data_IF_465239090615
#
_entry.id   IF_465239090615
#
_cell.length_a   1.000
_cell.length_b   1.000
_cell.length_c   1.000
_cell.angle_alpha   90.00
_cell.angle_beta   90.00
_cell.angle_gamma   90.00
#
_symmetry.space_group_name_H-M   'P 1'
#
loop_
_entity.id
_entity.type
_entity.pdbx_description
1 polymer ?
#
# COMPACT_ATOMS: atom_id res chain seq x y z
N UNK A 1 -33.58 -33.52 -54.05
CA UNK A 1 -32.76 -33.42 -52.52
C UNK A 1 -32.77 -32.01 -52.51
N UNK A 2 -33.92 -31.64 -51.58
CA UNK A 2 -33.80 -30.11 -50.99
C UNK A 2 -33.56 -30.45 -49.69
N UNK A 3 -32.51 -30.26 -48.66
CA UNK A 3 -32.68 -30.40 -47.49
C UNK A 3 -32.64 -28.78 -46.80
N UNK A 4 -34.10 -29.13 -45.76
CA UNK A 4 -34.38 -28.32 -44.65
C UNK A 4 -33.41 -27.26 -44.12
N UNK A 5 -34.29 -25.97 -44.85
CA UNK A 5 -34.14 -24.91 -44.51
C UNK A 5 -34.71 -24.33 -42.93
N UNK A 6 -35.33 -25.41 -42.63
CA UNK A 6 -35.99 -25.25 -41.31
C UNK A 6 -35.47 -25.38 -39.81
N UNK A 7 -34.40 -26.73 -40.11
CA UNK A 7 -33.81 -26.70 -39.21
C UNK A 7 -32.08 -26.21 -39.17
N UNK A 8 -31.85 -25.60 -39.77
CA UNK A 8 -30.64 -24.32 -39.74
C UNK A 8 -30.92 -23.13 -38.70
N UNK A 9 -32.19 -22.91 -39.06
CA UNK A 9 -32.71 -21.66 -38.09
C UNK A 9 -33.29 -21.94 -36.21
N UNK A 10 -33.53 -23.14 -36.83
CA UNK A 10 -33.89 -23.49 -35.08
C UNK A 10 -32.21 -23.87 -34.23
N UNK A 11 -31.65 -24.56 -35.35
CA UNK A 11 -29.98 -24.49 -34.79
C UNK A 11 -29.37 -22.83 -34.25
N UNK A 12 -29.99 -21.98 -34.70
CA UNK A 12 -29.03 -20.83 -34.55
C UNK A 12 -29.70 -20.45 -33.34
N UNK A 13 -31.28 -20.04 -33.64
CA UNK A 13 -31.70 -19.51 -32.43
C UNK A 13 -31.28 -20.86 -30.96
N UNK A 14 -30.99 -21.72 -31.28
CA UNK A 14 -30.84 -22.49 -29.74
C UNK A 14 -29.02 -22.24 -29.76
N UNK A 15 -28.35 -22.16 -30.93
CA UNK A 15 -26.72 -21.60 -30.31
C UNK A 15 -26.60 -20.39 -29.74
N UNK A 16 -27.83 -18.95 -30.09
CA UNK A 16 -27.65 -17.98 -29.45
C UNK A 16 -28.38 -18.15 -27.91
N UNK A 17 -29.28 -18.96 -27.83
CA UNK A 17 -29.92 -18.94 -26.36
C UNK A 17 -28.91 -20.06 -25.41
N UNK A 18 -28.01 -20.43 -25.73
CA UNK A 18 -26.49 -21.46 -24.97
C UNK A 18 -25.65 -20.31 -24.61
N UNK A 19 -25.27 -19.57 -25.73
CA UNK A 19 -24.67 -18.64 -25.83
C UNK A 19 -25.21 -17.40 -24.46
N UNK A 20 -25.80 -16.68 -24.38
CA UNK A 20 -26.54 -15.72 -23.71
C UNK A 20 -26.43 -16.32 -21.98
N UNK A 21 -27.14 -17.68 -21.83
CA UNK A 21 -27.30 -18.35 -20.83
C UNK A 21 -25.21 -18.92 -20.37
N UNK A 22 -24.26 -19.01 -21.04
CA UNK A 22 -23.05 -18.98 -21.21
C UNK A 22 -22.41 -17.75 -20.38
N UNK A 23 -22.87 -16.60 -21.04
CA UNK A 23 -21.90 -15.39 -20.09
C UNK A 23 -22.83 -15.21 -19.01
N UNK A 24 -24.08 -15.25 -18.42
CA UNK A 24 -24.59 -14.81 -17.24
C UNK A 24 -23.53 -15.71 -16.02
N UNK A 25 -23.87 -16.98 -16.24
CA UNK A 25 -22.90 -18.17 -14.84
C UNK A 25 -21.44 -17.59 -14.84
N UNK A 26 -20.57 -16.55 -15.73
CA UNK A 26 -19.79 -15.88 -16.12
C UNK A 26 -19.63 -14.46 -14.65
N UNK A 27 -20.47 -14.24 -14.37
CA UNK A 27 -20.62 -13.63 -12.92
C UNK A 27 -20.20 -14.76 -12.27
N UNK A 28 -19.02 -14.65 -12.08
CA UNK A 28 -18.21 -15.33 -11.14
C UNK A 28 -18.15 -14.92 -10.08
N UNK A 29 -18.86 -15.13 -8.64
CA UNK A 29 -18.46 -14.94 -7.37
C UNK A 29 -17.32 -15.31 -7.33
N UNK A 30 -16.51 -14.54 -7.43
CA UNK A 30 -14.68 -14.60 -6.70
C UNK A 30 -15.32 -14.59 -5.35
N UNK A 31 -15.03 -16.36 -4.91
CA UNK A 31 -15.59 -16.35 -3.35
C UNK A 31 -13.70 -16.03 -3.11
N UNK A 32 -13.37 -15.03 -2.80
CA UNK A 32 -12.03 -14.58 -2.71
C UNK A 32 -11.66 -15.20 -1.36
N UNK A 33 -11.61 -16.64 -1.74
CA UNK A 33 -10.65 -18.08 -0.53
C UNK A 33 -9.25 -17.35 -0.17
N UNK A 34 -8.53 -16.33 -1.10
CA UNK A 34 -7.19 -16.09 -0.33
C UNK A 34 -7.44 -15.04 0.64
N UNK A 35 -6.96 -15.00 1.50
CA UNK A 35 -6.68 -14.06 3.28
C UNK A 35 -5.88 -13.09 2.38
N UNK A 36 -6.49 -12.20 1.90
CA UNK A 36 -5.66 -10.96 1.45
C UNK A 36 -4.82 -10.40 3.10
N UNK A 37 -3.58 -10.29 3.18
CA UNK A 37 -3.44 -9.29 4.17
C UNK A 37 -3.63 -7.71 3.88
N UNK A 38 -4.05 -7.30 3.38
CA UNK A 38 -4.18 -6.10 2.72
C UNK A 38 -5.56 -5.89 2.05
N UNK A 39 -6.52 -4.83 2.05
CA UNK A 39 -7.69 -4.70 0.86
C UNK A 39 -6.77 -3.84 -0.16
N UNK A 40 -7.34 -4.78 -1.41
CA UNK A 40 -7.05 -4.13 -2.94
C UNK A 40 -7.13 -2.54 -2.92
N UNK A 41 -6.68 -2.06 -3.55
CA UNK A 41 -6.55 -0.45 -3.60
C UNK A 41 -8.25 0.44 -4.14
N UNK A 42 -8.52 -0.83 -5.46
CA UNK A 42 -9.60 -0.55 -6.41
C UNK A 42 -11.23 -0.65 -4.95
N UNK A 43 -10.76 -1.33 -3.89
CA UNK A 43 -12.10 -1.47 -3.14
C UNK A 43 -11.59 -0.44 -2.59
N UNK A 44 -10.68 0.28 -2.00
CA UNK A 44 -10.66 1.28 -0.95
C UNK A 44 -11.25 2.30 -1.74
N UNK A 45 -10.73 2.80 -3.32
CA UNK A 45 -11.33 3.80 -3.93
C UNK A 45 -12.65 3.92 -4.10
N UNK A 46 -13.63 2.35 -3.96
CA UNK A 46 -14.77 2.19 -4.13
C UNK A 46 -15.92 2.69 -2.81
N UNK A 47 -14.88 2.14 -1.40
CA UNK A 47 -15.57 2.32 -0.66
C UNK A 47 -15.35 3.93 -0.17
N UNK A 48 -14.44 4.53 -0.51
CA UNK A 48 -14.09 6.31 -0.28
C UNK A 48 -15.09 6.89 -1.17
N UNK A 49 -15.20 6.51 -2.33
CA UNK A 49 -16.60 7.03 -3.62
C UNK A 49 -18.09 6.73 -3.02
N UNK A 50 -18.00 5.62 -2.45
CA UNK A 50 -19.29 5.67 -2.21
C UNK A 50 -19.53 6.48 -0.84
N UNK A 51 -18.90 6.42 -0.05
CA UNK A 51 -18.76 7.56 1.52
C UNK A 51 -18.69 9.11 1.01
N UNK A 52 -18.34 9.20 -0.26
CA UNK A 52 -18.65 10.53 -1.00
C UNK A 52 -20.03 10.80 -0.80
N UNK A 53 -20.27 9.93 -1.77
CA UNK A 53 -21.79 9.69 -2.16
C UNK A 53 -23.37 9.61 -0.87
N UNK A 54 -22.99 9.80 0.50
CA UNK A 54 -23.70 9.61 1.43
C UNK A 54 -23.79 8.32 1.84
N UNK A 55 -23.53 7.52 1.20
CA UNK A 55 -23.78 6.13 1.48
C UNK A 55 -23.21 5.59 3.15
N UNK A 56 -23.93 4.68 3.82
CA UNK A 56 -24.40 4.11 5.11
C UNK A 56 -22.66 2.82 5.10
N UNK A 57 -22.53 3.08 6.04
CA UNK A 57 -20.98 1.73 6.41
C UNK A 57 -21.37 0.55 6.29
N UNK A 58 -22.75 0.30 6.28
CA UNK A 58 -23.85 -1.33 6.44
C UNK A 58 -23.40 -1.11 4.93
N UNK A 59 -24.06 -0.34 4.09
CA UNK A 59 -24.63 -0.53 2.93
C UNK A 59 -23.06 -0.84 2.22
N UNK A 60 -22.31 -0.43 2.14
CA UNK A 60 -20.96 -0.40 1.59
C UNK A 60 -20.34 -1.14 1.89
N UNK A 61 -20.28 -2.09 2.92
CA UNK A 61 -20.18 -3.21 3.77
C UNK A 61 -20.88 -4.17 3.09
N UNK A 62 -22.41 -4.02 2.62
CA UNK A 62 -22.62 -5.27 1.70
C UNK A 62 -22.41 -5.19 0.21
N UNK A 63 -22.04 -4.28 -0.46
CA UNK A 63 -21.91 -3.66 -1.68
C UNK A 63 -20.63 -4.29 -1.87
N UNK A 64 -19.62 -4.40 -1.14
CA UNK A 64 -17.82 -4.52 -1.07
C UNK A 64 -17.53 -5.96 -0.61
N UNK A 65 -18.73 -7.01 -0.02
CA UNK A 65 -18.95 -8.29 0.77
C UNK A 65 -17.34 -8.05 2.14
N UNK A 66 -17.73 -6.86 2.65
CA UNK A 66 -16.14 -6.29 3.72
C UNK A 66 -16.79 -6.75 4.93
N UNK A 67 -16.15 -6.48 6.03
CA UNK A 67 -16.76 -6.50 7.24
C UNK A 67 -16.79 -4.86 7.16
N UNK A 68 -17.86 -5.21 8.36
CA UNK A 68 -18.35 -3.38 8.81
C UNK A 68 -16.89 -2.72 9.28
N UNK A 69 -15.95 -3.27 10.24
CA UNK A 69 -14.78 -2.95 10.72
C UNK A 69 -13.77 -2.78 10.13
N UNK A 70 -13.55 -3.04 8.91
CA UNK A 70 -13.19 -2.83 7.69
C UNK A 70 -13.25 -1.49 6.79
N UNK A 71 -14.30 -1.45 6.65
CA UNK A 71 -15.02 -0.06 5.89
C UNK A 71 -14.87 0.67 6.44
N UNK A 72 -15.33 0.74 7.50
CA UNK A 72 -15.05 1.78 8.81
C UNK A 72 -13.50 2.21 9.20
N UNK A 73 -12.75 1.13 9.05
CA UNK A 73 -11.11 1.84 9.22
C UNK A 73 -10.60 2.23 8.18
N UNK A 74 -10.97 1.85 6.98
CA UNK A 74 -11.03 2.95 5.43
C UNK A 74 -11.16 4.22 5.48
N UNK A 75 -12.68 4.20 6.33
CA UNK A 75 -13.32 5.79 6.11
C UNK A 75 -12.38 6.52 6.96
N UNK A 76 -11.92 5.86 8.13
CA UNK A 76 -11.57 6.81 9.20
C UNK A 76 -10.35 7.07 8.54
N UNK A 77 -8.95 5.92 7.98
CA UNK A 77 -7.98 6.71 7.78
C UNK A 77 -7.46 7.45 6.50
N UNK A 78 -8.99 6.69 5.82
CA UNK A 78 -8.86 8.25 4.51
C UNK A 78 -9.37 9.93 5.26
N UNK A 79 -10.21 10.05 6.27
CA UNK A 79 -10.16 11.20 7.03
C UNK A 79 -8.95 11.39 7.31
N UNK A 80 -8.68 10.70 8.25
CA UNK A 80 -7.10 11.52 8.67
C UNK A 80 -5.96 11.94 7.63
N UNK A 81 -5.64 11.05 6.91
CA UNK A 81 -4.44 10.84 6.21
C UNK A 81 -5.09 11.28 4.72
N UNK A 82 -6.09 11.10 4.31
CA UNK A 82 -6.74 11.55 2.75
C UNK A 82 -5.76 10.73 1.74
N UNK A 83 -4.89 9.77 2.19
CA UNK A 83 -4.24 8.71 1.35
C UNK A 83 -4.88 7.43 1.45
N UNK A 84 -4.94 6.82 0.00
CA UNK A 84 -5.44 5.73 -0.04
C UNK A 84 -4.46 4.11 -0.04
N UNK A 85 -3.55 4.60 -0.95
CA UNK A 85 -2.06 3.69 -0.69
C UNK A 85 -1.91 2.90 0.71
N UNK A 86 -1.58 2.33 0.76
CA UNK A 86 -0.80 1.52 2.32
C UNK A 86 0.33 2.36 2.88
N UNK A 87 0.21 2.75 4.12
CA UNK A 87 1.52 2.96 4.93
C UNK A 87 2.94 1.86 4.91
N UNK A 88 3.93 2.30 3.96
CA UNK A 88 4.92 1.61 4.25
C UNK A 88 5.30 1.32 5.64
N UNK A 89 5.54 0.03 6.02
CA UNK A 89 6.06 -0.35 7.80
C UNK A 89 7.03 0.56 7.66
N UNK A 90 7.58 1.10 8.76
CA UNK A 90 8.22 1.81 9.09
C UNK A 90 9.39 0.62 10.23
N UNK A 91 10.22 0.63 10.00
CA UNK A 91 11.39 -0.31 11.30
C UNK A 91 11.32 0.48 12.53
N UNK A 92 12.26 0.21 13.47
CA UNK A 92 12.82 1.18 14.33
C UNK A 92 13.55 2.29 13.73
N UNK A 93 13.56 3.09 14.67
CA UNK A 93 14.48 4.21 14.01
C UNK A 93 15.78 4.16 14.26
N UNK A 94 16.61 4.40 13.23
CA UNK A 94 18.03 3.87 13.06
C UNK A 94 18.88 5.00 13.86
N UNK A 95 19.46 4.80 14.78
CA UNK A 95 20.56 5.05 15.95
C UNK A 95 21.69 5.85 15.01
N UNK A 96 21.77 6.25 13.88
CA UNK A 96 22.70 6.22 12.80
C UNK A 96 22.36 6.72 11.57
N UNK A 97 22.90 8.15 11.60
CA UNK A 97 22.80 8.88 10.02
C UNK A 97 23.14 8.34 9.06
N UNK A 98 22.81 8.57 7.85
CA UNK A 98 23.62 7.77 6.27
C UNK A 98 25.10 8.51 6.44
N UNK A 99 25.43 9.89 6.64
CA UNK A 99 26.65 10.17 6.71
C UNK A 99 27.83 9.77 7.27
N UNK A 100 27.10 9.20 8.60
CA UNK A 100 28.17 8.84 9.64
C UNK A 100 28.40 7.11 9.28
N UNK A 101 27.41 6.45 9.01
CA UNK A 101 27.84 5.50 8.36
C UNK A 101 28.58 5.11 6.91
N UNK A 102 28.47 6.12 6.43
CA UNK A 102 29.51 5.97 5.22
C UNK A 102 31.08 6.54 5.91
N UNK A 103 31.08 7.41 6.43
CA UNK A 103 32.29 7.71 7.41
C UNK A 103 33.12 6.39 7.94
N UNK A 104 32.01 5.42 8.48
CA UNK A 104 32.49 4.00 9.07
C UNK A 104 32.96 3.31 8.24
N UNK A 105 31.94 3.06 6.40
CA UNK A 105 32.70 2.49 5.80
C UNK A 105 33.77 2.82 5.38
N UNK A 106 34.12 3.91 5.21
CA UNK A 106 34.94 4.39 4.66
C UNK A 106 36.62 3.93 5.79
N UNK A 107 36.38 4.37 6.83
CA UNK A 107 37.32 3.96 7.57
C UNK A 107 37.69 2.63 7.61
N UNK A 108 36.46 1.56 7.80
CA UNK A 108 36.69 0.19 7.26
C UNK A 108 37.84 0.05 6.37
N UNK A 109 36.97 0.24 5.09
CA UNK A 109 38.00 0.14 3.99
C UNK A 109 39.61 0.80 4.07
N UNK A 110 39.93 1.67 4.76
CA UNK A 110 41.24 2.05 4.26
C UNK A 110 41.93 1.22 5.49
N UNK A 111 41.19 1.07 6.90
CA UNK A 111 41.84 0.41 7.98
C UNK A 111 40.48 -0.84 8.41
N UNK A 112 40.92 -1.76 8.02
CA UNK A 112 39.88 -3.31 7.92
C UNK A 112 40.17 -3.62 9.51
N UNK A 113 40.99 -3.39 9.98
CA UNK A 113 41.55 -3.88 11.53
C UNK A 113 41.02 -2.96 12.26
N UNK A 114 40.33 -1.88 12.37
CA UNK A 114 39.54 -0.93 13.36
C UNK A 114 39.18 -1.26 14.09
N UNK A 115 38.87 -1.29 15.54
CA UNK A 115 37.87 -1.54 16.35
C UNK A 115 37.19 -0.86 16.55
N UNK A 116 35.49 -1.46 16.51
CA UNK A 116 34.61 -1.46 16.79
C UNK A 116 34.74 0.07 17.91
N UNK A 117 34.86 -0.13 19.16
CA UNK A 117 34.85 1.14 19.73
C UNK A 117 36.11 2.40 19.44
N UNK A 118 36.72 2.07 18.73
CA UNK A 118 37.56 3.12 18.03
C UNK A 118 36.74 4.28 16.95
N UNK A 119 35.81 3.25 16.21
CA UNK A 119 34.77 4.37 15.48
C UNK A 119 33.65 4.40 16.36
N UNK A 120 33.35 4.07 17.54
CA UNK A 120 32.30 4.74 18.39
C UNK A 120 32.71 5.76 18.95
N UNK A 121 33.63 6.15 19.09
CA UNK A 121 33.83 7.63 19.77
C UNK A 121 34.53 8.23 18.93
N UNK A 122 34.95 8.18 17.69
CA UNK A 122 35.15 9.01 16.44
C UNK A 122 33.53 9.64 15.83
N UNK A 123 32.57 8.80 15.69
CA UNK A 123 31.07 9.20 15.69
C UNK A 123 30.62 10.15 16.54
N UNK A 124 30.87 9.51 18.12
CA UNK A 124 30.31 10.62 19.34
C UNK A 124 31.50 11.89 19.04
N UNK A 125 32.62 12.25 18.69
CA UNK A 125 33.34 13.08 18.93
C UNK A 125 32.39 14.13 17.87
N UNK A 126 32.16 13.34 16.39
CA UNK A 126 31.48 14.25 15.39
C UNK A 126 30.40 15.10 16.39
N UNK A 127 29.63 14.46 16.72
CA UNK A 127 28.31 14.72 16.91
C UNK A 127 28.14 15.59 17.75
N UNK A 128 29.56 15.65 19.00
CA UNK A 128 29.42 16.34 19.59
C UNK A 128 30.40 17.68 19.21
N UNK A 129 30.85 17.79 18.24
CA UNK A 129 31.26 18.88 17.47
C UNK A 129 30.22 19.30 16.71
N UNK A 130 29.27 18.77 16.24
CA UNK A 130 28.02 19.16 15.33
C UNK A 130 27.10 19.75 16.08
N UNK A 131 26.96 19.31 17.74
CA UNK A 131 25.43 19.84 18.20
C UNK A 131 26.23 21.40 19.03
N UNK A 132 27.55 21.56 19.05
CA UNK A 132 28.19 22.47 19.84
C UNK A 132 28.03 23.76 19.08
N UNK A 133 28.52 23.44 17.32
CA UNK A 133 28.67 24.55 16.46
C UNK A 133 27.12 25.04 16.14
N UNK A 134 26.42 24.63 15.88
CA UNK A 134 25.00 24.64 15.70
C UNK A 134 24.14 25.79 17.29
N UNK A 135 24.70 25.30 18.30
CA UNK A 135 24.27 25.95 19.67
C UNK A 135 25.33 27.44 19.07
N UNK A 136 26.39 27.57 18.55
CA UNK A 136 27.15 28.59 18.35
C UNK A 136 26.66 29.55 17.54
N UNK A 137 26.02 28.79 16.13
CA UNK A 137 25.34 29.71 15.09
C UNK A 137 24.23 30.07 15.73
N UNK A 138 23.34 30.24 16.53
CA UNK A 138 22.20 30.33 17.09
C UNK A 138 22.77 31.52 17.54
N UNK A 139 23.82 31.70 18.53
CA UNK A 139 23.91 33.01 19.42
C UNK A 139 24.55 33.84 18.57
N UNK A 140 25.16 33.60 17.10
CA UNK A 140 25.86 34.86 16.25
C UNK A 140 24.36 35.45 15.51
N UNK A 141 23.35 35.03 15.26
CA UNK A 141 22.07 35.09 14.60
C UNK A 141 21.24 36.18 15.39
N UNK A 142 21.44 36.18 16.57
CA UNK A 142 20.13 37.08 17.87
C UNK A 142 21.56 38.35 18.62
N UNK A 143 22.13 38.56 17.37
CA UNK A 143 22.98 40.20 17.82
C UNK A 143 22.96 40.81 16.57
#
# INVERSE_FOLDING_TARGET
MFANKTETVLQSQTQVSFLSARKEKRSRTITFSRKWKYLPLAIREFIVKLRKEGATLRKIAQMTNKSHSSVEYVVDRYNKTGLLQNRQRTGRPQKLETHHKRAILRTIRTDPRTSAPKLASMIVRELLSTRILVFRQIDLFFV
#
